data_IF_308637133261
#
_entry.id   IF_308637133261
#
_cell.length_a   1.000
_cell.length_b   1.000
_cell.length_c   1.000
_cell.angle_alpha   90.00
_cell.angle_beta   90.00
_cell.angle_gamma   90.00
#
_symmetry.space_group_name_H-M   'P 1'
#
loop_
_entity.id
_entity.type
_entity.pdbx_description
1 polymer ?
#
# COMPACT_ATOMS: atom_id res chain seq x y z
N UNK A 1 -0.01 -25.89 16.19
CA UNK A 1 -0.83 -26.32 14.98
C UNK A 1 -1.01 -24.83 14.66
N UNK A 2 -1.21 -24.05 13.06
CA UNK A 2 -2.13 -23.10 13.16
C UNK A 2 -3.31 -23.48 12.19
N UNK A 3 -4.56 -23.18 12.51
CA UNK A 3 -5.93 -23.86 12.48
C UNK A 3 -6.99 -22.48 11.76
N UNK A 4 -6.94 -23.17 10.43
CA UNK A 4 -7.00 -22.01 9.24
C UNK A 4 -8.33 -21.94 9.23
N UNK A 5 -9.01 -21.25 9.70
CA UNK A 5 -10.93 -21.04 9.57
C UNK A 5 -11.61 -20.97 8.20
N UNK A 6 -12.33 -21.48 7.98
CA UNK A 6 -13.33 -21.24 6.88
C UNK A 6 -14.36 -20.40 6.82
N UNK A 7 -15.00 -19.51 6.08
CA UNK A 7 -16.17 -18.84 5.53
C UNK A 7 -16.92 -19.76 6.69
N UNK A 8 -17.30 -20.81 6.48
CA UNK A 8 -18.32 -21.73 7.31
C UNK A 8 -18.54 -21.90 8.37
N UNK A 9 -16.96 -21.95 9.01
CA UNK A 9 -16.98 -21.97 10.02
C UNK A 9 -17.12 -20.53 11.03
N UNK A 10 -16.74 -19.25 10.03
CA UNK A 10 -17.22 -17.63 10.64
C UNK A 10 -19.04 -17.56 10.19
N UNK A 11 -19.66 -18.55 9.64
CA UNK A 11 -21.25 -18.32 9.60
C UNK A 11 -21.79 -19.05 10.42
N UNK A 12 -21.67 -20.52 10.77
CA UNK A 12 -21.86 -21.00 11.89
C UNK A 12 -21.19 -20.80 13.16
N UNK A 13 -20.25 -19.87 13.21
CA UNK A 13 -20.55 -18.66 14.85
C UNK A 13 -20.93 -18.09 15.34
N UNK A 14 -20.91 -17.28 13.74
CA UNK A 14 -21.88 -15.52 13.45
C UNK A 14 -23.28 -16.48 13.86
N UNK A 15 -23.93 -17.31 13.50
CA UNK A 15 -25.23 -18.20 13.53
C UNK A 15 -25.41 -18.32 15.14
N UNK A 16 -24.44 -18.89 16.02
CA UNK A 16 -24.35 -19.13 16.97
C UNK A 16 -24.27 -17.43 18.32
N UNK A 17 -23.82 -16.71 17.71
CA UNK A 17 -24.23 -15.43 18.34
C UNK A 17 -25.34 -14.77 18.72
N UNK A 18 -25.63 -14.52 16.74
CA UNK A 18 -26.94 -14.27 16.45
C UNK A 18 -28.06 -14.73 17.47
N UNK A 19 -28.59 -15.92 17.41
CA UNK A 19 -29.36 -17.08 18.38
C UNK A 19 -29.51 -16.36 19.63
N UNK A 20 -28.58 -16.31 20.50
CA UNK A 20 -27.97 -16.11 21.69
C UNK A 20 -28.16 -14.37 21.99
N UNK A 21 -27.64 -13.90 21.47
CA UNK A 21 -27.96 -12.41 20.93
C UNK A 21 -29.38 -11.96 21.26
N UNK A 22 -29.93 -12.65 20.46
CA UNK A 22 -31.87 -12.40 20.04
C UNK A 22 -32.05 -13.00 21.96
N UNK A 23 -31.85 -13.88 22.06
CA UNK A 23 -32.39 -14.71 23.47
C UNK A 23 -32.29 -13.85 25.13
N UNK A 24 -30.90 -12.95 24.66
CA UNK A 24 -30.29 -11.79 25.84
C UNK A 24 -30.93 -10.79 25.38
N UNK A 25 -31.36 -9.92 24.23
CA UNK A 25 -31.81 -9.01 24.03
C UNK A 25 -33.41 -8.98 24.41
N UNK A 26 -34.33 -9.98 24.17
CA UNK A 26 -35.09 -9.95 24.62
C UNK A 26 -35.66 -9.95 26.40
N UNK A 27 -34.80 -10.72 27.28
CA UNK A 27 -34.88 -10.55 28.19
C UNK A 27 -34.15 -9.39 28.55
N UNK A 28 -33.64 -8.67 28.06
CA UNK A 28 -33.44 -7.49 28.72
C UNK A 28 -34.28 -6.66 28.21
N UNK A 29 -35.41 -6.30 27.11
CA UNK A 29 -36.30 -5.67 26.83
C UNK A 29 -35.96 -4.18 25.81
N UNK A 30 -34.48 -4.77 25.13
CA UNK A 30 -34.07 -4.00 24.52
C UNK A 30 -34.83 -3.71 22.93
N UNK A 31 -34.57 -3.09 22.80
CA UNK A 31 -35.51 -2.45 21.52
C UNK A 31 -34.42 -2.27 19.94
N UNK A 32 -35.15 -2.76 18.97
CA UNK A 32 -34.43 -2.76 17.48
C UNK A 32 -34.51 -1.31 16.95
N UNK A 33 -33.22 -1.12 16.36
CA UNK A 33 -32.52 -1.66 15.50
C UNK A 33 -31.09 -2.34 16.64
N UNK A 34 -30.57 -3.28 16.40
CA UNK A 34 -29.49 -3.78 16.98
C UNK A 34 -28.37 -3.00 16.75
N UNK A 35 -27.01 -2.08 17.00
CA UNK A 35 -26.31 -1.44 17.34
C UNK A 35 -25.19 -2.12 17.88
N UNK A 36 -24.33 -2.54 16.66
CA UNK A 36 -22.92 -3.17 16.39
C UNK A 36 -21.83 -2.33 16.12
N UNK A 37 -21.29 -2.13 17.29
CA UNK A 37 -19.60 -1.91 17.14
C UNK A 37 -18.92 -3.10 17.11
N UNK A 38 -17.66 -2.96 16.02
CA UNK A 38 -16.82 -4.07 15.79
C UNK A 38 -15.74 -3.27 16.08
N UNK A 39 -14.94 -4.03 17.05
CA UNK A 39 -13.35 -3.93 17.69
C UNK A 39 -12.52 -4.05 16.47
N UNK A 40 -12.06 -2.40 16.48
CA UNK A 40 -10.75 -2.45 15.34
C UNK A 40 -9.65 -3.41 15.02
N UNK A 41 -9.50 -3.80 13.52
CA UNK A 41 -8.97 -4.71 13.08
C UNK A 41 -10.00 -5.99 12.79
N UNK A 42 -10.06 -7.30 13.77
CA UNK A 42 -10.98 -8.28 13.36
C UNK A 42 -12.62 -8.35 13.53
N UNK A 43 -12.92 -7.55 14.73
CA UNK A 43 -14.15 -7.30 14.95
C UNK A 43 -14.71 -6.44 14.06
N UNK A 44 -14.19 -5.72 13.40
CA UNK A 44 -15.40 -5.31 11.83
C UNK A 44 -15.61 -6.38 10.77
N UNK A 45 -14.62 -7.19 11.01
CA UNK A 45 -15.06 -7.83 10.05
C UNK A 45 -15.86 -9.11 10.48
N UNK A 46 -16.01 -9.34 11.63
CA UNK A 46 -16.83 -10.22 12.18
C UNK A 46 -18.30 -9.52 12.56
N UNK A 47 -18.31 -8.01 12.96
CA UNK A 47 -19.59 -7.58 12.64
C UNK A 47 -20.20 -7.53 10.86
N UNK A 48 -19.22 -7.54 9.80
CA UNK A 48 -20.09 -7.52 8.78
C UNK A 48 -20.33 -9.45 8.49
N UNK A 49 -19.79 -10.30 9.06
CA UNK A 49 -20.47 -11.69 8.92
C UNK A 49 -21.23 -11.74 10.00
N UNK A 50 -21.52 -11.33 11.13
CA UNK A 50 -22.73 -11.35 12.28
C UNK A 50 -23.85 -10.63 10.92
N UNK A 51 -23.98 -9.58 10.22
CA UNK A 51 -25.00 -8.76 9.60
C UNK A 51 -25.51 -9.61 7.83
N UNK A 52 -24.37 -10.83 7.89
CA UNK A 52 -25.40 -11.59 6.54
C UNK A 52 -25.93 -12.54 7.67
N UNK A 53 -26.43 -12.69 8.67
CA UNK A 53 -27.00 -13.56 9.09
C UNK A 53 -27.96 -13.02 10.50
N UNK A 54 -28.06 -11.53 10.54
CA UNK A 54 -29.13 -10.97 11.27
C UNK A 54 -29.29 -10.09 10.59
N UNK A 55 -30.03 -9.30 11.13
CA UNK A 55 -30.72 -7.59 10.81
C UNK A 55 -29.82 -6.86 12.50
N UNK A 56 -28.61 -6.28 11.43
CA UNK A 56 -28.22 -5.27 12.71
C UNK A 56 -27.47 -4.19 12.09
N UNK A 57 -27.72 -3.08 12.63
CA UNK A 57 -26.70 -1.18 12.18
C UNK A 57 -25.04 -1.70 12.41
N UNK A 58 -24.47 -1.54 11.57
CA UNK A 58 -22.91 -1.45 12.03
C UNK A 58 -22.49 0.33 12.66
N UNK A 59 -21.99 0.82 13.93
CA UNK A 59 -21.97 1.84 14.50
C UNK A 59 -20.28 2.13 14.07
N UNK A 60 -20.00 3.09 13.68
CA UNK A 60 -18.21 3.68 13.94
C UNK A 60 -17.67 3.95 15.37
N UNK A 61 -18.75 4.48 16.14
CA UNK A 61 -18.00 4.36 17.78
C UNK A 61 -18.77 3.25 18.66
N UNK A 62 -18.24 2.67 19.88
CA UNK A 62 -19.28 2.56 20.64
C UNK A 62 -19.59 2.97 21.33
N UNK A 63 -19.76 4.09 22.03
CA UNK A 63 -20.59 4.73 22.50
C UNK A 63 -21.82 4.45 22.07
N UNK A 64 -22.15 4.55 20.47
CA UNK A 64 -23.74 4.36 20.03
C UNK A 64 -24.06 2.58 19.87
N UNK A 65 -23.29 1.95 20.41
CA UNK A 65 -23.60 0.18 20.33
C UNK A 65 -24.15 -0.32 21.49
N UNK A 66 -25.20 -1.03 21.45
CA UNK A 66 -25.85 -1.90 22.09
C UNK A 66 -24.79 -3.63 22.91
N UNK A 67 -24.09 -3.76 21.30
CA UNK A 67 -23.64 -5.00 21.18
C UNK A 67 -22.09 -4.56 20.93
N UNK A 68 -20.77 -5.23 21.65
CA UNK A 68 -19.40 -4.89 21.30
C UNK A 68 -18.76 -5.72 20.77
N UNK A 69 -18.88 -6.08 19.75
CA UNK A 69 -18.45 -7.71 19.13
C UNK A 69 -16.58 -7.99 18.74
N UNK A 70 -16.00 -8.84 19.46
CA UNK A 70 -15.18 -8.58 18.16
C UNK A 70 -15.00 -10.04 17.47
N UNK A 71 -13.52 -10.94 16.81
CA UNK A 71 -13.46 -11.67 16.41
C UNK A 71 -13.03 -12.86 17.01
N UNK A 72 -11.94 -12.49 18.32
CA UNK A 72 -11.26 -13.88 18.91
C UNK A 72 -11.17 -12.98 20.12
N UNK A 73 -11.90 -13.43 21.27
CA UNK A 73 -11.06 -13.10 22.70
C UNK A 73 -10.43 -14.31 22.73
N UNK A 74 -8.68 -13.88 23.00
CA UNK A 74 -7.46 -14.69 23.12
C UNK A 74 -7.23 -14.41 24.81
N UNK A 75 -6.60 -13.49 25.17
CA UNK A 75 -6.05 -13.39 27.12
C UNK A 75 -7.30 -11.86 27.50
N UNK A 76 -8.07 -11.82 26.79
CA UNK A 76 -9.18 -10.85 27.43
C UNK A 76 -9.46 -9.59 27.72
N UNK A 77 -7.71 -9.13 27.10
CA UNK A 77 -7.34 -8.03 27.72
C UNK A 77 -8.24 -6.91 26.60
N UNK A 78 -8.22 -7.06 25.45
CA UNK A 78 -8.87 -6.18 25.12
C UNK A 78 -10.20 -6.20 25.47
N UNK A 79 -11.00 -7.04 24.93
CA UNK A 79 -12.49 -6.69 25.80
C UNK A 79 -12.47 -6.38 26.67
N UNK A 80 -11.89 -6.74 28.13
CA UNK A 80 -11.81 -6.12 29.41
C UNK A 80 -11.82 -4.51 29.28
N UNK A 81 -10.91 -3.76 28.56
CA UNK A 81 -10.84 -2.44 28.33
C UNK A 81 -12.56 -2.14 27.80
N UNK A 82 -12.91 -2.42 26.80
CA UNK A 82 -13.89 -2.20 26.70
C UNK A 82 -15.03 -2.22 27.41
N UNK A 83 -15.46 -3.89 28.20
CA UNK A 83 -16.15 -3.72 29.28
C UNK A 83 -16.11 -2.65 30.14
N UNK A 84 -15.20 -2.16 30.91
CA UNK A 84 -14.64 -0.71 32.23
C UNK A 84 -15.18 0.76 31.07
N UNK A 85 -14.92 0.53 30.01
CA UNK A 85 -15.37 2.03 29.28
C UNK A 85 -17.03 2.25 28.84
N UNK A 86 -17.13 0.87 28.15
CA UNK A 86 -18.86 0.61 27.82
C UNK A 86 -19.38 -0.25 28.45
N UNK A 87 -20.12 0.21 29.99
CA UNK A 87 -20.34 -1.37 30.71
C UNK A 87 -22.02 -1.58 30.61
N UNK A 88 -22.44 -0.51 29.81
CA UNK A 88 -24.08 -0.72 29.03
C UNK A 88 -23.96 -1.88 27.98
N UNK A 89 -23.07 -1.67 27.45
CA UNK A 89 -22.98 -2.98 26.20
C UNK A 89 -22.89 -4.25 26.55
N UNK A 90 -23.70 -5.01 25.97
CA UNK A 90 -23.70 -6.63 25.73
C UNK A 90 -22.40 -6.42 24.86
N UNK A 91 -21.41 -7.93 25.34
CA UNK A 91 -20.12 -8.35 24.44
C UNK A 91 -20.28 -9.53 23.94
N UNK A 92 -19.81 -9.42 23.07
CA UNK A 92 -20.01 -11.25 22.08
C UNK A 92 -18.39 -11.08 21.70
N UNK A 93 -18.01 -12.53 21.07
CA UNK A 93 -16.94 -13.05 20.08
C UNK A 93 -17.32 -14.01 19.45
N UNK A 94 -16.86 -14.20 17.97
CA UNK A 94 -17.10 -15.26 17.15
C UNK A 94 -16.45 -16.52 17.70
N UNK A 95 -15.23 -16.55 18.29
CA UNK A 95 -14.53 -17.30 19.16
C UNK A 95 -13.79 -16.49 20.32
N UNK A 96 -13.73 -17.85 21.21
CA UNK A 96 -12.66 -18.09 22.28
C UNK A 96 -11.97 -19.19 22.59
N UNK A 97 -10.79 -18.24 23.04
CA UNK A 97 -9.98 -19.54 23.73
C UNK A 97 -10.23 -20.23 24.68
N UNK A 98 -10.38 -21.15 24.96
CA UNK A 98 -11.05 -22.24 26.21
C UNK A 98 -9.90 -21.74 27.70
N UNK A 99 -8.94 -22.22 27.76
CA UNK A 99 -8.58 -21.80 28.99
C UNK A 99 -8.21 -20.50 29.49
N UNK A 100 -8.03 -19.89 28.27
CA UNK A 100 -7.08 -18.20 28.70
C UNK A 100 -8.53 -17.03 28.92
N UNK A 101 -9.62 -17.04 28.02
CA UNK A 101 -10.53 -16.75 29.05
C UNK A 101 -11.29 -17.12 30.19
N UNK A 102 -11.80 -17.85 30.68
CA UNK A 102 -11.85 -18.18 32.12
C UNK A 102 -10.91 -17.89 32.74
N UNK A 103 -9.17 -17.59 32.72
CA UNK A 103 -8.48 -17.17 33.60
C UNK A 103 -8.67 -16.17 34.06
N UNK A 104 -9.22 -14.97 32.88
CA UNK A 104 -9.38 -13.46 33.43
C UNK A 104 -10.60 -13.60 34.06
N UNK A 105 -10.84 -13.28 35.20
CA UNK A 105 -11.96 -12.75 35.63
C UNK A 105 -12.66 -11.53 34.66
N UNK A 106 -13.51 -11.35 33.58
CA UNK A 106 -14.37 -10.25 32.87
C UNK A 106 -15.09 -10.05 33.40
N UNK A 107 -15.74 -8.30 33.91
CA UNK A 107 -16.57 -8.10 34.77
C UNK A 107 -17.72 -8.42 34.16
N UNK A 108 -17.93 -9.00 32.59
CA UNK A 108 -19.42 -9.10 32.26
C UNK A 108 -19.32 -10.10 31.62
N UNK A 109 -20.47 -11.33 31.19
CA UNK A 109 -20.35 -12.43 30.81
C UNK A 109 -19.98 -11.76 29.00
N UNK A 110 -19.72 -12.84 27.83
CA UNK A 110 -19.39 -12.43 26.52
C UNK A 110 -19.76 -13.67 25.87
N UNK A 111 -20.79 -13.36 24.86
CA UNK A 111 -21.78 -14.31 24.53
C UNK A 111 -20.31 -14.75 23.37
N UNK A 112 -20.48 -16.23 23.19
CA UNK A 112 -19.20 -16.38 22.14
C UNK A 112 -20.06 -17.50 21.28
N UNK A 113 -19.51 -17.54 19.76
CA UNK A 113 -20.09 -18.01 19.05
C UNK A 113 -19.55 -19.80 18.99
N UNK A 114 -18.17 -20.04 19.14
CA UNK A 114 -17.85 -21.04 19.22
C UNK A 114 -16.30 -20.86 20.30
N UNK A 115 -16.03 -21.96 21.17
CA UNK A 115 -14.73 -22.44 21.41
C UNK A 115 -14.05 -22.73 20.72
N UNK A 116 -12.32 -22.49 20.48
CA UNK A 116 -11.52 -22.55 20.19
C UNK A 116 -10.90 -24.30 20.78
N UNK A 117 -10.30 -24.72 19.88
CA UNK A 117 -9.94 -26.08 20.40
C UNK A 117 -8.20 -25.59 20.60
N UNK A 118 -7.99 -25.39 22.22
CA UNK A 118 -7.06 -25.65 22.75
C UNK A 118 -6.16 -24.09 22.49
N UNK A 119 -4.70 -24.47 22.62
CA UNK A 119 -3.68 -22.72 22.05
C UNK A 119 -3.39 -22.76 20.90
N UNK A 120 -3.95 -23.30 19.88
CA UNK A 120 -3.61 -23.26 18.47
C UNK A 120 -4.05 -21.92 17.94
N UNK A 121 -2.96 -21.51 17.38
CA UNK A 121 -3.39 -20.12 16.37
C UNK A 121 -4.48 -20.32 15.67
N UNK A 122 -5.51 -19.61 15.80
CA UNK A 122 -6.32 -19.11 14.57
C UNK A 122 -6.01 -18.10 13.44
N UNK A 123 -6.16 -18.43 12.32
CA UNK A 123 -6.22 -17.98 11.26
C UNK A 123 -7.62 -17.18 10.75
N UNK A 124 -7.43 -16.13 10.65
CA UNK A 124 -8.76 -16.00 9.95
C UNK A 124 -8.69 -15.52 8.61
N UNK A 125 -9.85 -16.11 8.17
CA UNK A 125 -10.33 -15.68 6.25
C UNK A 125 -9.74 -14.18 6.08
N UNK A 126 -9.85 -13.10 6.81
CA UNK A 126 -9.32 -12.00 6.50
C UNK A 126 -8.15 -11.43 7.43
N UNK A 127 -7.51 -12.40 7.98
CA UNK A 127 -5.74 -12.12 8.65
C UNK A 127 -4.93 -12.71 7.00
N UNK A 128 -4.34 -10.90 6.33
CA UNK A 128 -3.26 -11.13 5.98
C UNK A 128 -1.71 -11.94 6.77
N UNK A 129 -1.68 -13.16 6.55
CA UNK A 129 -0.35 -13.67 7.18
C UNK A 129 1.34 -13.32 6.16
N UNK A 130 2.22 -12.70 6.67
CA UNK A 130 3.53 -11.98 5.75
C UNK A 130 3.57 -13.10 4.66
N UNK A 131 3.61 -14.70 5.71
CA UNK A 131 3.78 -15.58 4.62
C UNK A 131 2.43 -15.51 3.18
N UNK A 132 1.32 -15.32 3.61
CA UNK A 132 0.32 -14.83 2.29
C UNK A 132 0.42 -13.60 1.30
N UNK A 133 1.06 -13.26 1.66
CA UNK A 133 1.13 -11.95 0.82
C UNK A 133 1.72 -12.27 -0.97
N UNK A 134 2.44 -13.55 -0.95
CA UNK A 134 3.05 -13.62 -1.95
C UNK A 134 1.75 -14.92 -3.03
N UNK A 135 1.19 -15.52 -1.98
CA UNK A 135 0.22 -16.17 -2.37
C UNK A 135 -1.54 -15.55 -3.04
N UNK A 136 -1.53 -14.56 -1.95
CA UNK A 136 -3.07 -14.04 -2.21
C UNK A 136 -2.30 -13.00 -3.89
N UNK A 137 -1.22 -12.41 -3.56
CA UNK A 137 -0.72 -11.62 -5.06
C UNK A 137 -0.98 -12.48 -6.21
N UNK A 138 -0.24 -13.53 -6.08
CA UNK A 138 -0.60 -14.77 -7.39
C UNK A 138 -2.07 -14.96 -7.75
N UNK A 139 -2.44 -15.24 -6.90
CA UNK A 139 -4.50 -15.21 -6.54
C UNK A 139 -5.16 -14.06 -7.52
N UNK A 140 -4.68 -12.92 -6.43
CA UNK A 140 -5.18 -11.37 -7.67
C UNK A 140 -4.70 -11.89 -8.59
N UNK A 141 -3.56 -12.19 -9.61
CA UNK A 141 -2.94 -12.52 -10.87
C UNK A 141 -4.30 -13.38 -11.78
N UNK A 142 -4.05 -14.21 -10.75
CA UNK A 142 -5.29 -15.41 -11.46
C UNK A 142 -6.57 -14.87 -11.52
N UNK A 143 -7.23 -14.48 -10.64
CA UNK A 143 -8.65 -13.70 -11.07
C UNK A 143 -8.47 -12.36 -12.28
N UNK A 144 -7.91 -11.88 -12.44
CA UNK A 144 -7.37 -11.03 -13.21
C UNK A 144 -7.36 -11.57 -14.70
N UNK A 145 -6.56 -12.52 -14.55
CA UNK A 145 -6.73 -13.20 -15.99
C UNK A 145 -7.68 -13.93 -16.35
N UNK A 146 -8.33 -14.89 -15.52
CA UNK A 146 -9.80 -15.02 -15.53
C UNK A 146 -11.18 -14.42 -16.12
N UNK A 147 -10.84 -13.09 -15.64
CA UNK A 147 -11.61 -11.71 -15.67
C UNK A 147 -11.50 -11.51 -17.32
N UNK A 148 -10.05 -11.54 -17.94
CA UNK A 148 -10.52 -11.37 -19.16
C UNK A 148 -10.82 -12.55 -20.27
N UNK A 149 -11.19 -13.47 -19.59
CA UNK A 149 -11.06 -14.03 -20.38
C UNK A 149 -10.08 -15.56 -20.73
N UNK A 150 -9.26 -15.73 -19.76
CA UNK A 150 -8.13 -16.57 -20.26
C UNK A 150 -8.20 -17.60 -19.71
N UNK A 151 -7.90 -18.78 -20.11
CA UNK A 151 -7.74 -20.35 -19.28
C UNK A 151 -6.33 -20.28 -18.48
N UNK A 152 -6.34 -19.94 -17.75
CA UNK A 152 -5.35 -20.23 -16.18
C UNK A 152 -4.71 -21.44 -16.31
N UNK A 153 -5.19 -22.11 -16.55
CA UNK A 153 -4.82 -23.99 -16.44
C UNK A 153 -3.84 -24.41 -17.67
N UNK A 154 -3.78 -23.35 -18.89
CA UNK A 154 -2.89 -23.54 -20.03
C UNK A 154 -1.58 -23.75 -19.78
N UNK A 155 -0.51 -24.30 -20.47
CA UNK A 155 0.29 -24.38 -20.02
C UNK A 155 1.60 -23.05 -20.32
N UNK A 156 1.04 -22.23 -21.16
CA UNK A 156 1.88 -21.07 -21.10
C UNK A 156 1.52 -19.66 -20.13
N UNK A 157 -0.05 -20.53 -19.60
CA UNK A 157 -0.37 -19.48 -18.43
C UNK A 157 0.16 -20.04 -16.82
N UNK A 158 0.16 -21.37 -16.70
CA UNK A 158 0.66 -21.71 -15.41
C UNK A 158 1.70 -21.22 -14.10
N UNK A 159 2.43 -20.62 -14.88
CA UNK A 159 3.68 -20.07 -14.09
C UNK A 159 3.52 -18.36 -14.20
N UNK A 160 2.33 -17.80 -14.74
CA UNK A 160 2.28 -16.27 -15.04
C UNK A 160 2.20 -16.33 -14.13
N UNK A 161 1.15 -15.91 -12.64
CA UNK A 161 0.88 -15.23 -11.98
C UNK A 161 2.44 -15.16 -10.63
N UNK A 162 3.12 -16.15 -10.84
CA UNK A 162 4.39 -16.24 -10.32
C UNK A 162 5.32 -15.12 -10.87
N UNK A 163 5.29 -15.40 -12.24
CA UNK A 163 6.26 -14.18 -12.94
C UNK A 163 5.96 -12.95 -12.72
N UNK A 164 4.84 -12.59 -13.06
CA UNK A 164 4.12 -11.26 -12.35
C UNK A 164 4.31 -10.79 -11.19
N UNK A 165 4.16 -11.11 -10.32
CA UNK A 165 4.67 -10.92 -8.70
C UNK A 165 6.01 -10.97 -8.82
N UNK A 166 7.01 -11.65 -9.46
CA UNK A 166 8.13 -11.42 -9.46
C UNK A 166 8.85 -10.33 -10.04
N UNK A 167 7.98 -10.06 -11.32
CA UNK A 167 8.45 -8.72 -12.49
C UNK A 167 8.10 -7.42 -11.55
N UNK A 168 6.87 -7.32 -10.88
CA UNK A 168 6.06 -6.40 -10.04
C UNK A 168 7.19 -5.89 -8.58
N UNK A 169 7.97 -6.92 -8.03
CA UNK A 169 8.92 -6.56 -7.13
C UNK A 169 9.87 -5.69 -7.50
N UNK A 170 10.26 -6.36 -8.80
CA UNK A 170 11.29 -5.50 -9.42
C UNK A 170 11.33 -3.72 -10.46
N UNK A 171 10.13 -3.94 -10.70
CA UNK A 171 9.60 -2.64 -11.24
C UNK A 171 9.10 -1.71 -10.39
N UNK A 172 8.73 -2.47 -9.11
CA UNK A 172 8.31 -1.56 -8.05
C UNK A 172 9.10 -1.09 -6.80
N UNK A 173 10.23 -1.89 -6.93
CA UNK A 173 11.53 -1.59 -6.05
C UNK A 173 11.77 -0.43 -5.17
N UNK A 174 11.41 0.88 -6.50
CA UNK A 174 12.08 1.81 -5.22
C UNK A 174 11.10 2.94 -4.19
N UNK A 175 10.40 1.54 -4.07
CA UNK A 175 9.69 2.10 -2.90
C UNK A 175 10.05 1.66 -1.89
N UNK A 176 11.25 0.90 -1.98
CA UNK A 176 12.01 -0.07 -0.60
C UNK A 176 13.29 1.00 -0.59
N UNK A 177 13.88 1.78 -1.44
CA UNK A 177 14.78 2.25 -1.39
C UNK A 177 14.75 4.15 -0.73
N UNK A 178 15.78 4.29 -0.28
CA UNK A 178 15.65 5.38 0.23
C UNK A 178 16.72 6.26 -0.75
N UNK A 179 16.36 7.40 -2.05
CA UNK A 179 17.49 8.38 -2.68
C UNK A 179 18.93 8.66 -1.92
N UNK A 180 18.08 9.53 -0.51
CA UNK A 180 19.17 9.81 -0.02
C UNK A 180 20.39 9.57 0.48
N UNK A 181 20.46 7.86 0.60
CA UNK A 181 21.07 6.88 0.63
C UNK A 181 22.05 6.88 0.13
N UNK A 182 22.04 7.13 -1.33
CA UNK A 182 22.38 6.73 -2.79
C UNK A 182 23.37 8.07 -2.59
N UNK A 183 23.33 8.88 -2.28
CA UNK A 183 24.12 10.28 -2.72
C UNK A 183 24.79 10.39 -1.68
N UNK A 184 26.56 9.94 -2.36
CA UNK A 184 27.85 10.68 -1.86
C UNK A 184 28.11 11.67 -2.58
N UNK A 185 28.96 13.10 -1.76
CA UNK A 185 29.52 13.97 -2.13
C UNK A 185 31.04 13.90 -1.98
N UNK A 186 31.51 14.67 -2.88
CA UNK A 186 32.90 15.10 -2.14
C UNK A 186 33.53 16.88 -2.28
N UNK A 187 34.52 16.51 -1.73
CA UNK A 187 34.64 17.80 -1.68
C UNK A 187 36.11 18.14 -2.27
N UNK A 188 36.93 16.98 -2.36
CA UNK A 188 38.04 16.47 -3.27
C UNK A 188 37.61 16.61 -4.77
N UNK A 189 38.59 17.73 -5.31
CA UNK A 189 37.69 18.10 -7.03
C UNK A 189 36.61 18.72 -6.97
N UNK A 190 35.89 19.06 -6.06
CA UNK A 190 35.44 20.33 -6.63
C UNK A 190 35.71 21.71 -6.59
N UNK A 191 36.91 21.87 -6.43
CA UNK A 191 37.81 23.56 -6.56
C UNK A 191 37.79 24.05 -8.02
N UNK A 192 37.45 24.90 -7.83
CA UNK A 192 36.93 25.84 -9.20
C UNK A 192 35.89 25.29 -10.52
N UNK A 193 35.53 24.11 -9.66
CA UNK A 193 34.14 23.41 -10.64
C UNK A 193 32.98 24.49 -10.09
N UNK A 194 32.62 25.43 -11.51
CA UNK A 194 31.72 26.40 -11.31
C UNK A 194 30.80 26.25 -12.14
N UNK A 195 30.93 25.63 -13.32
CA UNK A 195 30.05 25.52 -14.16
C UNK A 195 29.15 24.11 -14.65
N UNK A 196 28.23 24.43 -15.18
CA UNK A 196 27.27 22.48 -14.68
C UNK A 196 27.95 21.96 -15.18
N UNK A 197 26.95 20.21 -14.76
CA UNK A 197 27.64 19.30 -14.98
C UNK A 197 25.85 18.16 -15.36
N UNK A 198 26.44 18.14 -16.44
CA UNK A 198 25.23 17.42 -17.02
C UNK A 198 25.68 16.00 -17.29
N UNK A 199 24.25 15.58 -16.97
CA UNK A 199 24.03 13.99 -17.29
C UNK A 199 22.81 13.68 -18.49
N UNK A 200 23.18 13.20 -19.96
CA UNK A 200 22.07 12.89 -20.84
C UNK A 200 21.70 11.79 -20.81
N UNK A 201 20.32 11.44 -21.31
CA UNK A 201 19.91 9.83 -21.93
C UNK A 201 20.14 8.80 -20.85
N UNK A 202 19.78 9.43 -19.89
CA UNK A 202 19.46 8.28 -18.25
C UNK A 202 18.12 8.27 -18.45
N UNK A 203 17.79 6.54 -18.69
CA UNK A 203 17.02 5.50 -18.91
C UNK A 203 16.23 5.75 -18.02
N UNK A 204 14.94 5.97 -18.25
CA UNK A 204 13.20 5.81 -17.83
C UNK A 204 12.48 4.42 -17.98
N UNK A 205 12.63 4.19 -16.83
CA UNK A 205 11.56 3.21 -17.27
C UNK A 205 10.36 2.98 -15.78
N UNK A 206 8.88 3.71 -16.39
CA UNK A 206 8.31 3.76 -15.13
C UNK A 206 6.92 3.38 -15.12
N UNK A 207 5.79 2.76 -14.54
CA UNK A 207 4.25 2.69 -14.44
C UNK A 207 3.40 3.90 -14.26
N UNK A 208 2.79 4.42 -15.54
CA UNK A 208 1.39 5.04 -15.12
C UNK A 208 0.70 4.94 -13.37
N UNK A 209 0.36 5.49 -13.26
CA UNK A 209 -0.34 5.15 -11.64
C UNK A 209 -1.65 5.25 -12.22
N UNK A 210 -2.22 5.58 -13.33
CA UNK A 210 -3.86 5.28 -13.63
C UNK A 210 -3.84 4.32 -14.25
N UNK A 211 -2.75 3.31 -15.03
CA UNK A 211 -3.32 2.05 -15.56
C UNK A 211 -2.05 0.86 -14.93
N UNK A 212 -1.35 1.13 -14.58
CA UNK A 212 -0.40 0.27 -14.59
C UNK A 212 0.53 -0.21 -15.51
N UNK A 213 0.61 0.59 -16.85
CA UNK A 213 1.10 0.43 -17.69
C UNK A 213 2.01 1.37 -18.05
N UNK A 214 3.75 0.64 -18.60
CA UNK A 214 4.72 1.52 -18.53
C UNK A 214 4.83 2.44 -19.29
N UNK A 215 5.72 3.74 -18.92
CA UNK A 215 6.34 4.78 -20.07
C UNK A 215 8.27 4.40 -19.93
N UNK A 216 8.16 5.10 -21.12
CA UNK A 216 9.58 4.53 -21.01
C UNK A 216 9.90 5.92 -21.88
N UNK A 217 11.41 6.40 -21.52
CA UNK A 217 11.83 7.58 -22.14
C UNK A 217 13.13 7.73 -21.40
N UNK A 218 13.79 9.16 -21.86
CA UNK A 218 15.04 9.64 -20.92
C UNK A 218 14.93 10.54 -20.02
N UNK A 219 15.76 10.76 -19.30
CA UNK A 219 16.12 11.86 -18.31
C UNK A 219 17.33 12.61 -18.49
N UNK A 220 17.40 13.99 -18.48
CA UNK A 220 18.44 14.61 -18.78
C UNK A 220 18.28 15.40 -17.45
N UNK A 221 19.91 15.50 -16.66
CA UNK A 221 19.86 15.63 -15.40
C UNK A 221 21.06 16.94 -15.11
N UNK A 222 21.00 18.32 -15.01
CA UNK A 222 22.29 18.94 -14.96
C UNK A 222 21.85 19.32 -13.14
N UNK A 223 23.38 20.02 -12.71
CA UNK A 223 23.28 20.52 -11.25
C UNK A 223 24.75 21.83 -11.35
N UNK A 224 24.98 22.42 -11.10
CA UNK A 224 25.69 23.58 -10.61
C UNK A 224 26.10 23.27 -9.24
N UNK A 225 27.42 22.73 -9.51
CA UNK A 225 27.86 22.50 -8.03
C UNK A 225 28.07 24.23 -7.15
N UNK A 226 28.62 23.17 -5.79
CA UNK A 226 28.36 24.39 -4.64
C UNK A 226 29.72 23.96 -3.61
N UNK A 227 30.58 23.91 -4.44
CA UNK A 227 31.94 23.50 -3.68
C UNK A 227 31.71 22.18 -2.96
N UNK A 228 30.69 21.31 -4.13
CA UNK A 228 30.74 20.02 -3.57
C UNK A 228 30.43 19.08 -4.98
N UNK A 229 31.17 18.06 -5.18
CA UNK A 229 30.30 17.82 -6.66
C UNK A 229 29.48 15.90 -6.02
N UNK A 230 28.66 15.60 -7.30
CA UNK A 230 28.20 14.00 -6.50
C UNK A 230 29.07 13.35 -7.33
N UNK A 231 29.26 12.13 -7.13
CA UNK A 231 29.82 10.66 -8.01
C UNK A 231 28.80 10.49 -8.83
N UNK A 232 29.39 10.78 -10.37
CA UNK A 232 28.03 10.50 -11.68
C UNK A 232 27.11 9.61 -11.74
N UNK A 233 27.88 8.23 -11.16
CA UNK A 233 26.49 7.17 -11.19
C UNK A 233 25.80 7.31 -10.26
N UNK A 234 25.67 8.54 -9.32
CA UNK A 234 24.72 8.56 -8.41
C UNK A 234 23.25 9.34 -9.03
N UNK A 235 23.38 10.08 -9.61
CA UNK A 235 22.33 10.69 -10.37
C UNK A 235 20.75 9.85 -10.86
N UNK A 236 21.81 8.71 -12.02
CA UNK A 236 21.34 7.76 -12.36
C UNK A 236 20.25 6.70 -11.68
N UNK A 237 21.13 6.66 -10.33
CA UNK A 237 20.84 5.53 -9.35
C UNK A 237 18.95 6.66 -8.95
N UNK A 238 19.38 7.71 -8.51
CA UNK A 238 18.05 8.38 -8.07
C UNK A 238 16.80 8.55 -9.10
N UNK A 239 17.51 9.09 -10.42
CA UNK A 239 16.49 8.69 -11.39
C UNK A 239 15.65 7.16 -11.72
N UNK A 240 16.49 6.35 -11.20
CA UNK A 240 15.78 4.66 -11.22
C UNK A 240 14.95 4.56 -9.90
N UNK A 241 15.33 5.03 -8.89
CA UNK A 241 14.60 4.61 -7.89
C UNK A 241 13.43 5.57 -7.72
N UNK A 242 12.94 6.63 -8.17
CA UNK A 242 12.12 7.53 -8.33
C UNK A 242 10.86 6.58 -9.65
N UNK A 243 11.45 6.68 -10.70
CA UNK A 243 10.46 5.79 -12.02
C UNK A 243 10.38 4.77 -11.48
N UNK A 244 11.11 3.41 -10.33
CA UNK A 244 10.22 2.46 -9.85
C UNK A 244 9.30 3.02 -9.12
N UNK A 245 8.55 3.32 -9.16
CA UNK A 245 7.71 3.70 -8.11
C UNK A 245 5.89 4.13 -9.54
N UNK A 246 5.08 3.62 -9.05
CA UNK A 246 3.79 4.02 -9.26
C UNK A 246 3.77 6.27 -9.88
N UNK A 247 3.89 6.19 -11.37
CA UNK A 247 4.18 7.35 -11.14
C UNK A 247 3.25 8.24 -12.42
N UNK A 248 3.38 9.92 -12.38
CA UNK A 248 2.77 10.39 -13.25
C UNK A 248 4.15 11.55 -13.36
N UNK A 249 4.44 12.00 -14.54
CA UNK A 249 6.38 12.06 -15.19
C UNK A 249 6.23 13.39 -14.46
N UNK A 250 5.14 14.67 -14.35
CA UNK A 250 5.74 15.70 -14.13
C UNK A 250 5.80 15.59 -12.37
N UNK A 251 5.31 14.73 -11.72
CA UNK A 251 5.46 14.22 -10.35
C UNK A 251 7.11 13.43 -10.44
N UNK A 252 7.48 12.85 -11.10
CA UNK A 252 8.57 11.77 -11.36
C UNK A 252 10.15 13.36 -11.83
N UNK A 253 9.71 14.07 -12.08
CA UNK A 253 10.34 15.24 -12.95
C UNK A 253 10.61 16.32 -11.39
N UNK A 254 9.68 16.13 -10.92
CA UNK A 254 9.50 17.11 -9.45
C UNK A 254 10.73 16.62 -8.50
N UNK A 255 10.25 15.13 -8.17
CA UNK A 255 10.99 14.37 -6.75
C UNK A 255 12.52 14.34 -7.42
N UNK A 256 12.68 14.38 -8.92
CA UNK A 256 13.84 14.18 -8.95
C UNK A 256 14.92 15.11 -8.73
N UNK A 257 14.08 16.56 -8.82
CA UNK A 257 15.16 17.67 -8.98
C UNK A 257 14.98 18.32 -7.40
N UNK A 258 13.89 17.99 -6.39
CA UNK A 258 13.91 18.54 -5.28
C UNK A 258 14.67 17.35 -4.71
N UNK A 259 14.96 16.28 -4.68
CA UNK A 259 16.29 15.40 -4.26
C UNK A 259 17.35 15.73 -4.32
N UNK A 260 17.59 15.85 -5.45
CA UNK A 260 19.36 16.79 -5.75
C UNK A 260 19.05 17.88 -4.89
N UNK A 261 18.43 18.87 -5.09
CA UNK A 261 18.19 20.00 -4.66
C UNK A 261 18.30 20.02 -3.00
N UNK A 262 17.46 19.22 -2.38
CA UNK A 262 18.04 19.11 -0.96
C UNK A 262 19.14 18.47 -0.37
N UNK A 263 19.72 17.65 -1.11
CA UNK A 263 20.79 16.69 -0.39
C UNK A 263 22.20 17.05 -0.83
N UNK A 264 22.25 17.55 -2.01
CA UNK A 264 23.67 18.22 -2.85
C UNK A 264 23.75 19.67 -1.95
N UNK A 265 22.89 20.85 -2.08
CA UNK A 265 22.99 22.03 -1.75
C UNK A 265 23.43 22.73 -2.68
N UNK A 266 23.25 22.39 -4.36
CA UNK A 266 23.96 22.76 -5.34
C UNK A 266 23.24 24.11 -5.60
N UNK A 267 24.23 25.14 -6.67
CA UNK A 267 23.46 26.52 -6.90
C UNK A 267 22.33 26.36 -7.70
N UNK A 268 22.22 25.30 -8.49
CA UNK A 268 21.01 25.24 -8.94
C UNK A 268 20.58 23.55 -9.48
N UNK A 269 19.56 23.06 -9.82
CA UNK A 269 19.28 21.67 -10.22
C UNK A 269 18.51 22.13 -11.85
N UNK A 270 18.71 21.15 -12.71
CA UNK A 270 17.46 21.62 -13.87
C UNK A 270 17.31 19.78 -14.52
N UNK A 271 16.03 19.29 -14.31
CA UNK A 271 15.84 18.02 -14.87
C UNK A 271 14.55 17.94 -16.17
N UNK A 272 15.14 17.29 -17.01
CA UNK A 272 14.02 17.62 -18.03
C UNK A 272 13.84 15.66 -18.71
N UNK A 273 12.39 15.53 -19.04
CA UNK A 273 12.53 13.85 -18.73
C UNK A 273 11.66 14.08 -19.98
N UNK A 274 11.81 13.09 -21.39
CA UNK A 274 11.08 12.73 -22.33
C UNK A 274 10.96 11.21 -22.59
N UNK A 275 9.40 11.24 -22.36
CA UNK A 275 8.89 9.66 -22.15
C UNK A 275 7.60 9.53 -23.10
N UNK A 276 7.58 8.23 -23.66
CA UNK A 276 6.21 7.84 -24.65
C UNK A 276 5.46 6.93 -23.35
N UNK A 277 4.14 7.57 -23.11
CA UNK A 277 2.98 6.55 -22.44
C UNK A 277 2.12 5.44 -23.27
N UNK A 278 2.27 4.34 -23.15
CA UNK A 278 1.32 2.74 -23.91
C UNK A 278 0.11 3.14 -23.13
N UNK A 279 0.18 3.61 -22.13
CA UNK A 279 -1.44 4.14 -22.01
C UNK A 279 -1.72 4.91 -22.91
N UNK A 280 -1.29 6.10 -23.15
CA UNK A 280 -1.84 6.50 -24.64
C UNK A 280 -1.62 5.84 -26.16
N UNK A 281 -0.66 5.41 -26.09
CA UNK A 281 0.04 4.24 -27.43
C UNK A 281 -1.03 3.48 -27.45
N UNK A 282 -1.48 2.61 -26.76
CA UNK A 282 -1.88 1.16 -26.94
C UNK A 282 -3.58 1.19 -27.39
N UNK A 283 -3.72 2.31 -26.53
CA UNK A 283 -5.48 2.26 -25.91
C UNK A 283 -5.76 3.70 -25.76
N UNK A 284 -7.12 4.28 -25.55
CA UNK A 284 -7.92 5.45 -25.77
C UNK A 284 -7.61 6.18 -26.90
N UNK A 285 -6.95 7.45 -26.66
CA UNK A 285 -6.57 7.61 -28.15
C UNK A 285 -5.32 7.48 -28.97
N UNK A 286 -4.38 6.55 -28.50
CA UNK A 286 -3.75 6.14 -29.79
C UNK A 286 -3.08 6.52 -30.65
N UNK A 287 -2.06 7.32 -29.98
CA UNK A 287 -1.56 8.47 -30.53
C UNK A 287 0.24 7.15 -30.03
N UNK A 288 0.55 6.66 -30.94
CA UNK A 288 2.19 5.94 -30.83
C UNK A 288 3.77 6.97 -30.70
N UNK A 289 3.18 7.97 -31.51
CA UNK A 289 4.50 8.72 -31.94
C UNK A 289 4.29 9.71 -30.85
N UNK A 290 3.74 10.50 -29.91
CA UNK A 290 3.17 10.92 -28.76
C UNK A 290 4.54 10.82 -28.01
N UNK A 291 5.11 11.46 -27.89
CA UNK A 291 6.24 12.18 -26.51
C UNK A 291 6.10 13.35 -26.07
N UNK A 292 5.82 13.35 -24.60
CA UNK A 292 5.87 14.00 -23.37
C UNK A 292 6.89 14.29 -22.71
N UNK A 293 7.18 16.01 -22.68
CA UNK A 293 8.65 16.46 -22.22
C UNK A 293 7.89 17.40 -21.30
N UNK A 294 8.51 17.00 -19.67
CA UNK A 294 8.13 17.35 -18.75
C UNK A 294 9.60 18.03 -18.24
N UNK A 295 9.54 19.17 -17.13
CA UNK A 295 10.87 19.73 -16.82
C UNK A 295 10.82 20.77 -15.37
N UNK A 296 11.62 20.26 -14.57
CA UNK A 296 12.02 20.78 -13.41
C UNK A 296 13.23 21.54 -13.10
N UNK A 297 12.93 23.13 -12.80
CA UNK A 297 14.51 24.04 -12.27
C UNK A 297 14.02 24.42 -11.29
N UNK A 298 15.91 24.24 -10.52
CA UNK A 298 16.15 24.93 -9.06
C UNK A 298 16.88 25.83 -9.25
N UNK A 299 17.20 26.46 -8.15
CA UNK A 299 17.98 27.48 -8.07
C UNK A 299 18.05 28.31 -9.28
N UNK A 300 19.73 28.56 -9.78
CA UNK A 300 20.32 29.45 -10.87
C UNK A 300 19.83 28.61 -12.29
N UNK A 301 19.02 27.50 -12.50
CA UNK A 301 18.38 27.33 -13.53
C UNK A 301 17.03 27.56 -13.86
N UNK A 302 16.41 28.16 -12.60
CA UNK A 302 15.31 29.00 -12.33
C UNK A 302 15.07 30.43 -12.09
N UNK A 303 16.07 30.89 -11.77
CA UNK A 303 16.21 32.52 -11.74
C UNK A 303 17.45 33.27 -12.67
N UNK A 304 18.07 32.13 -13.67
CA UNK A 304 18.73 32.98 -14.29
C UNK A 304 18.76 32.25 -15.22
N UNK A 305 18.15 33.16 -16.27
CA UNK A 305 17.56 32.85 -17.87
C UNK A 305 18.58 32.47 -18.99
N UNK A 306 20.07 32.68 -18.74
CA UNK A 306 21.18 32.04 -19.19
C UNK A 306 21.07 30.99 -18.63
N UNK A 307 21.52 30.43 -17.71
CA UNK A 307 21.88 28.88 -17.43
C UNK A 307 21.14 28.31 -17.94
N UNK A 308 19.75 28.79 -17.45
CA UNK A 308 18.60 27.84 -18.56
C UNK A 308 18.71 27.62 -19.65
N UNK A 309 19.14 29.24 -20.54
CA UNK A 309 19.09 28.45 -22.39
C UNK A 309 20.20 27.91 -22.85
N UNK A 310 21.57 27.69 -21.79
CA UNK A 310 23.04 27.07 -21.98
C UNK A 310 21.89 25.61 -21.56
N UNK A 311 21.29 25.06 -20.41
CA UNK A 311 21.04 23.45 -20.80
C UNK A 311 19.97 22.83 -21.48
N UNK A 312 19.10 23.96 -21.51
CA UNK A 312 18.24 23.79 -23.12
C UNK A 312 19.46 23.16 -24.32
N UNK A 313 20.39 24.10 -24.64
CA UNK A 313 20.48 24.44 -26.08
C UNK A 313 21.99 23.01 -25.78
N UNK A 314 22.38 22.54 -24.88
CA UNK A 314 23.15 21.00 -24.65
C UNK A 314 22.04 19.92 -24.80
N UNK A 315 21.34 20.27 -24.48
CA UNK A 315 20.19 19.32 -24.57
C UNK A 315 20.26 18.09 -25.69
N UNK A 316 20.24 17.04 -26.06
CA UNK A 316 20.53 16.16 -27.37
C UNK A 316 18.81 16.37 -28.02
N UNK A 317 19.05 16.82 -29.44
CA UNK A 317 18.31 17.15 -29.98
C UNK A 317 17.92 15.89 -31.17
N UNK A 318 16.35 15.51 -31.19
CA UNK A 318 15.56 14.20 -31.27
C UNK A 318 15.75 14.27 -32.90
#
# INVERSE_FOLDING_TARGET
>A
MNYKLSINDMLAAARIVSNTLVVHLNNRSLKAPLCVYGIPRGGVSAALVLASVMDIVIVSSPGEANVILDDLVDSGATMQRYMIEYPLATFACLFAKGDMYLKRKLPYPVITGAASVGNEWLTFPWEVTESGHDSSAEDSVIRMLQAIGEDVTREGLIDTPKRVVKAWKEWFSGYNRNPADELKTFTDGADGVDEMILLTDIPVYSHCEHHITPFTGVAHVAYIPNGRIVGLSKIPKIVDIFSRRLQVQERLTLQIADCLQDHLDPLGVAVVIKAKHFCMCTRGVKLPNVVTTTSAMRGAFLDKPAARAEFMSLLPRD
#
